data_IF_140239516705
#
_entry.id   IF_140239516705
#
_cell.length_a   1.000
_cell.length_b   1.000
_cell.length_c   1.000
_cell.angle_alpha   90.00
_cell.angle_beta   90.00
_cell.angle_gamma   90.00
#
_symmetry.space_group_name_H-M   'P 1'
#
loop_
_entity.id
_entity.type
_entity.pdbx_description
1 polymer ?
#
# COMPACT_ATOMS: atom_id res chain seq x y z
N UNK A 1 22.25 -20.32 -71.91
CA UNK A 1 22.06 -20.99 -70.48
C UNK A 1 22.41 -20.08 -69.05
N UNK A 2 23.06 -18.89 -69.33
CA UNK A 2 21.98 -17.64 -68.65
C UNK A 2 22.60 -17.34 -67.44
N UNK A 3 23.39 -16.65 -66.95
CA UNK A 3 23.80 -16.11 -66.13
C UNK A 3 22.79 -15.43 -65.06
N UNK A 4 21.69 -15.41 -65.77
CA UNK A 4 20.34 -14.47 -64.79
C UNK A 4 19.70 -15.93 -64.10
N UNK A 5 20.06 -17.24 -64.41
CA UNK A 5 18.83 -18.03 -63.36
C UNK A 5 20.04 -18.52 -62.04
N UNK A 6 21.01 -18.00 -61.85
CA UNK A 6 22.01 -18.43 -61.09
C UNK A 6 21.67 -16.82 -60.17
N UNK A 7 21.76 -15.90 -60.48
CA UNK A 7 20.93 -14.56 -59.74
C UNK A 7 20.27 -14.47 -59.41
N UNK A 8 19.14 -15.10 -59.73
CA UNK A 8 17.75 -15.17 -59.46
C UNK A 8 17.52 -16.32 -58.59
N UNK A 9 17.89 -17.31 -58.65
CA UNK A 9 18.14 -18.14 -57.21
C UNK A 9 19.17 -17.77 -55.77
N UNK A 10 20.11 -16.81 -56.07
CA UNK A 10 20.68 -16.27 -54.66
C UNK A 10 20.04 -15.23 -54.29
N UNK A 11 19.24 -14.19 -54.99
CA UNK A 11 18.51 -13.60 -54.50
C UNK A 11 17.00 -14.00 -53.84
N UNK A 12 16.45 -15.07 -54.26
CA UNK A 12 15.28 -15.40 -53.84
C UNK A 12 16.01 -16.31 -52.71
N UNK A 13 17.17 -16.97 -52.22
CA UNK A 13 17.44 -17.56 -51.39
C UNK A 13 17.91 -16.41 -50.12
N UNK A 14 18.77 -15.50 -50.41
CA UNK A 14 18.67 -14.43 -49.51
C UNK A 14 17.50 -13.49 -49.29
N UNK A 15 16.42 -13.34 -49.68
CA UNK A 15 14.76 -13.32 -49.25
C UNK A 15 14.38 -13.94 -48.66
N UNK A 16 14.26 -15.56 -48.82
CA UNK A 16 13.85 -16.45 -47.56
C UNK A 16 14.59 -16.63 -46.78
N UNK A 17 16.35 -16.20 -46.39
CA UNK A 17 16.81 -16.21 -45.21
C UNK A 17 16.55 -14.90 -44.49
N UNK A 18 16.50 -14.07 -45.23
CA UNK A 18 15.95 -12.69 -44.39
C UNK A 18 14.40 -12.56 -44.51
N UNK A 19 13.27 -13.54 -44.66
CA UNK A 19 12.14 -13.42 -44.30
C UNK A 19 12.04 -14.72 -43.68
N UNK A 20 12.75 -15.58 -43.41
CA UNK A 20 12.97 -16.40 -41.93
C UNK A 20 13.22 -15.71 -40.87
N UNK A 21 14.58 -14.93 -40.73
CA UNK A 21 15.58 -14.19 -39.67
C UNK A 21 14.16 -12.90 -39.10
N UNK A 22 13.67 -12.60 -40.06
CA UNK A 22 12.48 -11.37 -39.45
C UNK A 22 11.02 -12.08 -38.62
N UNK A 23 10.64 -13.37 -39.39
CA UNK A 23 9.47 -13.90 -38.37
C UNK A 23 10.09 -14.49 -37.24
N UNK A 24 11.87 -15.22 -36.83
CA UNK A 24 12.01 -15.85 -36.08
C UNK A 24 12.02 -14.26 -35.08
N UNK A 25 12.55 -13.33 -35.55
CA UNK A 25 12.52 -12.40 -34.93
C UNK A 25 11.22 -11.82 -33.81
N UNK A 26 10.27 -12.09 -34.79
CA UNK A 26 9.22 -11.33 -34.68
C UNK A 26 8.12 -12.69 -32.92
N UNK A 27 8.86 -13.94 -33.52
CA UNK A 27 8.33 -14.97 -32.33
C UNK A 27 9.16 -14.62 -31.36
N UNK A 28 10.41 -14.28 -31.11
CA UNK A 28 11.43 -14.18 -30.30
C UNK A 28 10.29 -12.95 -29.19
N UNK A 29 10.07 -11.92 -30.36
CA UNK A 29 9.13 -10.55 -29.43
C UNK A 29 7.99 -11.23 -28.69
N UNK A 30 7.24 -12.37 -29.81
CA UNK A 30 6.12 -12.77 -28.92
C UNK A 30 5.86 -13.50 -27.67
N UNK A 31 7.31 -14.21 -27.52
CA UNK A 31 7.67 -15.18 -26.27
C UNK A 31 7.79 -14.22 -25.06
N UNK A 32 8.05 -13.27 -24.59
CA UNK A 32 8.00 -12.53 -23.59
C UNK A 32 6.89 -12.02 -23.26
N UNK A 33 6.30 -13.51 -22.02
CA UNK A 33 5.52 -13.31 -20.74
C UNK A 33 6.30 -12.04 -19.97
N UNK A 34 6.26 -11.12 -20.22
CA UNK A 34 6.71 -10.04 -19.06
C UNK A 34 5.97 -10.05 -17.73
N UNK A 35 6.39 -11.31 -16.66
CA UNK A 35 5.33 -11.22 -15.58
C UNK A 35 5.09 -10.19 -14.68
N UNK A 36 4.22 -9.18 -14.75
CA UNK A 36 4.01 -7.92 -14.18
C UNK A 36 4.93 -8.60 -12.36
N UNK A 37 6.02 -7.55 -12.16
CA UNK A 37 6.68 -7.15 -10.94
C UNK A 37 5.85 -7.56 -9.85
N UNK A 38 6.87 -8.47 -8.78
CA UNK A 38 5.46 -8.61 -7.73
C UNK A 38 5.41 -7.11 -6.52
N UNK A 39 4.67 -7.14 -5.93
CA UNK A 39 4.61 -5.92 -4.85
C UNK A 39 5.72 -5.84 -4.26
N UNK A 40 6.28 -4.45 -3.62
CA UNK A 40 7.40 -4.02 -3.04
C UNK A 40 6.52 -3.26 -1.73
N UNK A 41 7.22 -3.43 -0.40
CA UNK A 41 6.79 -2.78 0.59
C UNK A 41 8.42 -2.29 1.51
N UNK A 42 8.01 -1.12 1.28
CA UNK A 42 9.37 0.00 1.52
C UNK A 42 9.24 0.31 2.93
N UNK A 43 10.64 0.41 3.59
CA UNK A 43 10.30 1.25 4.33
C UNK A 43 11.74 2.71 4.27
N UNK A 44 10.39 3.86 4.31
CA UNK A 44 11.11 5.12 4.31
C UNK A 44 11.10 5.87 5.60
N UNK A 45 12.09 6.47 6.08
CA UNK A 45 12.38 7.44 6.66
C UNK A 45 12.06 8.86 6.81
N UNK A 46 11.70 9.27 8.36
CA UNK A 46 11.42 10.61 8.16
C UNK A 46 12.05 11.33 9.70
N UNK A 47 12.12 12.54 9.65
CA UNK A 47 12.49 12.99 11.30
C UNK A 47 10.66 13.80 11.81
N UNK A 48 10.53 13.22 13.07
CA UNK A 48 9.07 13.76 13.26
C UNK A 48 9.00 14.83 14.01
N UNK A 49 8.06 15.92 13.56
CA UNK A 49 7.64 17.16 14.34
C UNK A 49 7.59 17.43 15.52
N UNK A 50 6.73 16.14 15.97
CA UNK A 50 6.11 16.15 17.63
C UNK A 50 7.53 16.03 18.43
N UNK A 51 8.60 14.66 18.03
CA UNK A 51 9.89 14.89 19.44
C UNK A 51 10.92 15.01 18.67
N UNK A 52 11.07 15.33 16.91
CA UNK A 52 12.23 15.41 16.50
C UNK A 52 13.10 14.20 16.95
N UNK A 53 12.84 13.32 16.63
CA UNK A 53 13.45 11.95 16.34
C UNK A 53 13.24 11.48 14.75
N UNK A 54 14.60 10.70 14.47
CA UNK A 54 14.14 9.26 12.99
C UNK A 54 13.25 8.46 13.67
N UNK A 55 12.47 8.57 12.56
CA UNK A 55 10.71 7.60 12.38
C UNK A 55 11.13 6.82 10.89
N UNK A 56 10.60 5.46 10.65
CA UNK A 56 10.12 5.16 9.70
C UNK A 56 8.48 4.91 8.91
N UNK A 57 8.24 4.64 8.45
CA UNK A 57 6.59 4.41 7.93
C UNK A 57 7.00 3.72 6.73
N UNK A 58 6.05 2.57 6.26
CA UNK A 58 5.84 1.33 5.14
C UNK A 58 5.10 2.30 3.96
N UNK A 59 5.49 1.88 2.96
CA UNK A 59 5.17 2.33 1.48
C UNK A 59 5.05 1.08 0.48
N UNK A 60 4.06 0.81 0.53
CA UNK A 60 3.60 -0.53 -0.30
C UNK A 60 3.21 -0.13 -1.94
N UNK A 61 3.90 -0.64 -2.79
CA UNK A 61 4.19 -0.53 -4.10
C UNK A 61 3.46 -1.70 -4.81
N UNK A 62 2.35 -1.36 -5.45
CA UNK A 62 0.83 -2.52 -6.23
C UNK A 62 2.05 -3.41 -6.97
N UNK A 63 1.63 -4.14 -7.43
CA UNK A 63 2.21 -5.53 -9.01
C UNK A 63 2.02 -4.72 -9.55
N UNK A 64 3.10 -5.05 -10.30
CA UNK A 64 3.65 -4.49 -12.13
C UNK A 64 3.73 -2.78 -11.63
N UNK A 65 3.80 -2.16 -9.99
CA UNK A 65 4.63 -0.81 -10.15
C UNK A 65 5.75 -0.89 -11.12
N UNK A 66 6.77 -1.50 -11.28
CA UNK A 66 8.04 -1.63 -11.72
C UNK A 66 8.32 -1.25 -12.87
N UNK A 67 7.18 -1.81 -13.54
CA UNK A 67 6.85 -1.88 -15.33
C UNK A 67 6.03 -1.03 -15.84
N UNK A 68 5.35 -0.59 -15.18
CA UNK A 68 4.61 0.55 -15.92
C UNK A 68 5.08 1.87 -15.64
N UNK A 69 6.43 2.33 -16.29
CA UNK A 69 6.87 3.27 -16.56
C UNK A 69 5.83 4.91 -16.52
N UNK A 70 5.05 4.82 -17.26
CA UNK A 70 4.15 5.88 -17.39
C UNK A 70 2.62 6.33 -16.48
N UNK A 71 2.25 4.59 -15.58
CA UNK A 71 1.64 5.16 -14.94
C UNK A 71 1.60 5.66 -13.81
N UNK A 72 0.88 6.32 -13.58
CA UNK A 72 0.31 7.12 -12.49
C UNK A 72 -0.52 5.78 -11.15
N UNK A 73 -0.43 5.98 -9.83
CA UNK A 73 -1.37 4.98 -9.21
C UNK A 73 -2.19 6.10 -8.11
N UNK A 74 -3.36 5.61 -7.74
CA UNK A 74 -3.69 6.23 -6.69
C UNK A 74 -2.89 5.54 -5.38
N UNK A 75 -3.23 6.88 -4.37
CA UNK A 75 -2.66 6.72 -2.91
C UNK A 75 -3.57 6.49 -2.08
N UNK A 76 -3.25 5.87 -0.99
CA UNK A 76 -3.78 5.61 0.53
C UNK A 76 -3.14 5.60 1.51
N UNK A 77 -3.07 7.08 2.11
CA UNK A 77 -2.82 7.05 3.28
C UNK A 77 -3.88 6.12 4.54
N UNK A 78 -3.35 5.37 5.15
CA UNK A 78 -3.85 4.30 5.81
C UNK A 78 -3.55 4.87 7.54
N UNK A 79 -4.30 5.13 8.83
CA UNK A 79 -4.24 5.09 9.69
C UNK A 79 -4.74 4.06 10.49
N UNK A 80 -4.03 3.56 11.63
CA UNK A 80 -4.11 2.16 12.21
C UNK A 80 -4.99 2.76 13.64
N UNK A 81 -5.01 1.32 14.44
CA UNK A 81 -6.02 1.54 15.54
C UNK A 81 -5.01 2.07 16.55
N UNK A 82 -5.23 1.90 17.97
CA UNK A 82 -4.52 2.56 19.07
C UNK A 82 -3.71 1.06 19.44
N UNK A 83 -3.99 -0.74 18.94
CA UNK A 83 -3.14 -1.38 19.58
C UNK A 83 -1.39 -1.47 18.76
N UNK A 84 -1.66 -0.42 17.25
CA UNK A 84 -0.06 -1.03 16.26
C UNK A 84 0.74 0.22 16.73
N UNK A 85 0.35 1.42 18.02
CA UNK A 85 1.25 2.11 17.89
C UNK A 85 2.93 1.84 18.41
N UNK A 86 3.69 2.88 18.46
CA UNK A 86 5.02 2.58 18.80
C UNK A 86 6.05 3.39 18.50
N UNK A 87 7.41 3.25 18.25
CA UNK A 87 8.58 4.08 18.00
C UNK A 87 8.76 4.13 16.57
N UNK A 88 7.97 3.68 16.00
CA UNK A 88 8.48 4.32 14.59
C UNK A 88 9.52 3.57 13.82
N UNK A 89 10.07 2.63 14.60
CA UNK A 89 11.55 2.02 14.08
C UNK A 89 11.23 -0.27 14.37
N UNK A 90 12.18 -0.69 15.30
CA UNK A 90 11.71 -1.60 15.78
C UNK A 90 10.41 -2.30 16.16
N UNK A 91 9.32 -1.33 16.00
CA UNK A 91 7.92 -1.68 16.88
C UNK A 91 7.12 -1.72 15.20
N UNK A 92 7.47 -0.90 13.93
CA UNK A 92 6.79 -0.44 12.61
C UNK A 92 6.20 -1.24 12.04
N UNK A 93 6.24 -2.81 12.56
CA UNK A 93 5.87 -4.05 11.23
C UNK A 93 4.29 -4.29 12.37
N UNK A 94 4.30 -3.80 14.04
CA UNK A 94 2.87 -4.16 14.29
C UNK A 94 1.79 -3.38 13.39
N UNK A 95 1.73 -2.44 12.60
CA UNK A 95 1.10 -1.72 11.68
C UNK A 95 0.62 -2.83 10.52
N UNK A 96 1.01 -3.65 10.58
CA UNK A 96 1.07 -5.30 9.73
C UNK A 96 0.07 -5.87 10.26
N UNK A 97 -0.54 -5.45 11.17
CA UNK A 97 -1.38 -6.89 11.66
C UNK A 97 -3.03 -6.46 11.45
N UNK A 98 -3.30 -5.34 11.10
CA UNK A 98 -4.80 -5.13 10.55
C UNK A 98 -4.24 -4.23 9.57
N UNK A 99 -5.95 -3.83 8.63
CA UNK A 99 -5.79 -3.00 7.47
C UNK A 99 -5.08 -3.33 5.99
N UNK A 100 -5.21 -2.69 5.21
CA UNK A 100 -4.81 -3.14 4.00
C UNK A 100 -3.33 -3.22 3.57
N UNK A 101 -2.37 -3.21 4.13
CA UNK A 101 -1.31 -3.44 4.43
C UNK A 101 -1.38 -5.22 4.92
N UNK A 102 -2.05 -5.42 5.57
CA UNK A 102 -2.18 -7.02 5.94
C UNK A 102 -3.01 -7.60 5.01
N UNK A 103 -3.89 -6.80 4.28
CA UNK A 103 -4.25 -7.62 2.94
C UNK A 103 -3.79 -7.49 1.80
N UNK A 104 -2.69 -6.26 1.35
CA UNK A 104 -1.98 -6.58 -0.10
C UNK A 104 -0.91 -7.18 0.34
N UNK A 105 -0.27 -6.79 1.28
CA UNK A 105 1.29 -7.62 1.73
C UNK A 105 1.19 -8.89 2.72
N UNK A 106 0.48 -8.97 2.98
CA UNK A 106 0.39 -10.10 4.11
C UNK A 106 -0.18 -11.40 3.34
N UNK A 107 -1.52 -11.19 3.23
CA UNK A 107 -2.34 -11.88 2.45
C UNK A 107 -1.73 -12.22 0.79
N UNK A 108 -1.16 -11.09 0.39
CA UNK A 108 -0.33 -11.02 -1.32
C UNK A 108 -1.91 -11.06 -1.64
N UNK A 109 -3.12 -10.06 -1.59
CA UNK A 109 -4.16 -9.41 -2.41
C UNK A 109 -3.90 -8.66 -3.17
N UNK A 110 -4.42 -8.78 -4.51
CA UNK A 110 -3.74 -7.53 -5.44
C UNK A 110 -4.91 -6.07 -4.93
N UNK A 111 -3.74 -5.31 -4.48
CA UNK A 111 -4.30 -4.02 -4.53
C UNK A 111 -3.87 -3.08 -5.41
N UNK A 112 -4.73 -2.39 -6.52
CA UNK A 112 -3.64 -1.77 -7.43
C UNK A 112 -3.62 -0.26 -7.20
N UNK A 113 -3.32 0.14 -6.05
CA UNK A 113 -2.64 1.30 -5.70
C UNK A 113 -1.38 1.39 -4.39
N UNK A 114 -0.84 2.50 -4.63
CA UNK A 114 0.01 2.64 -3.54
C UNK A 114 -0.19 2.87 -1.68
N UNK A 115 0.23 2.70 -0.71
CA UNK A 115 -0.46 2.72 0.71
C UNK A 115 0.95 3.12 1.26
N UNK A 116 0.31 3.96 2.01
CA UNK A 116 1.03 4.57 3.11
C UNK A 116 0.48 4.65 4.49
N UNK A 117 1.27 3.95 5.24
CA UNK A 117 0.91 3.28 6.47
C UNK A 117 2.15 3.66 7.61
N UNK A 118 2.06 5.13 8.05
CA UNK A 118 3.07 5.75 8.80
C UNK A 118 2.36 4.86 10.61
N UNK A 119 2.75 5.09 11.35
CA UNK A 119 2.97 4.60 13.01
C UNK A 119 2.39 5.76 13.92
N UNK A 120 1.74 5.63 14.42
CA UNK A 120 1.19 6.68 16.08
C UNK A 120 2.11 6.55 17.02
N UNK A 121 2.89 7.65 17.59
CA UNK A 121 3.71 7.46 18.41
C UNK A 121 2.86 6.89 19.64
N UNK A 122 3.26 6.53 20.88
CA UNK A 122 3.39 5.20 22.19
C UNK A 122 1.99 6.47 23.05
N UNK A 123 2.98 7.25 23.20
CA UNK A 123 2.68 8.31 24.40
C UNK A 123 2.15 7.90 25.80
N UNK A 124 3.00 7.18 26.06
CA UNK A 124 2.99 5.89 27.29
C UNK A 124 1.78 5.18 27.74
N UNK A 125 0.84 4.64 26.06
CA UNK A 125 -0.35 4.15 26.00
C UNK A 125 0.00 2.71 26.90
N UNK A 126 1.36 2.24 26.38
CA UNK A 126 1.75 0.44 26.55
C UNK A 126 1.80 0.53 28.34
N UNK A 127 1.91 1.66 28.83
CA UNK A 127 1.88 1.73 30.37
C UNK A 127 0.54 1.42 30.87
N UNK A 128 -0.15 2.12 29.56
CA UNK A 128 -2.21 2.53 30.78
C UNK A 128 -3.08 1.62 30.34
N UNK A 129 -2.78 0.81 29.31
CA UNK A 129 -3.14 -0.40 28.60
C UNK A 129 -2.51 -1.26 28.48
N UNK A 130 -2.94 -2.25 29.10
CA UNK A 130 -2.30 -3.78 29.02
C UNK A 130 -2.29 -4.68 27.89
N UNK A 131 -3.25 -4.36 26.98
CA UNK A 131 -3.29 -4.95 25.61
C UNK A 131 -2.54 -4.45 24.63
N UNK A 132 -1.86 -3.15 24.81
CA UNK A 132 -0.41 -2.70 24.13
C UNK A 132 0.64 -2.78 24.81
N UNK A 133 0.67 -2.43 26.49
CA UNK A 133 1.99 -3.41 27.00
C UNK A 133 2.44 -4.82 27.13
N UNK A 134 1.51 -5.44 26.87
CA UNK A 134 1.98 -6.89 27.14
C UNK A 134 2.03 -7.42 25.59
N UNK A 135 1.90 -7.00 24.63
CA UNK A 135 1.90 -7.51 23.14
C UNK A 135 3.47 -7.78 22.81
N UNK A 136 3.11 -9.18 21.92
CA UNK A 136 4.64 -9.95 21.72
C UNK A 136 4.85 -9.53 20.14
N UNK A 137 6.29 -9.60 19.19
CA UNK A 137 6.44 -9.53 17.99
C UNK A 137 5.95 -11.17 17.18
N UNK A 138 5.57 -11.93 18.23
CA UNK A 138 4.82 -13.45 17.67
C UNK A 138 3.63 -12.97 17.25
N UNK A 139 2.72 -11.96 18.00
CA UNK A 139 1.69 -11.57 17.40
C UNK A 139 1.95 -10.54 15.58
N UNK A 140 2.65 -10.51 15.47
CA UNK A 140 2.69 -9.90 13.70
C UNK A 140 2.67 -10.89 12.70
N UNK A 141 1.44 -10.77 11.98
CA UNK A 141 1.66 -11.97 11.23
C UNK A 141 2.85 -12.08 9.60
N UNK A 142 2.82 -13.38 9.32
CA UNK A 142 3.97 -13.09 8.73
C UNK A 142 3.48 -13.83 7.10
N UNK A 143 3.69 -12.50 6.38
CA UNK A 143 3.70 -12.97 4.82
C UNK A 143 3.30 -14.35 4.46
N UNK A 144 2.43 -14.43 3.67
CA UNK A 144 1.76 -15.70 2.87
C UNK A 144 2.35 -16.15 1.75
N UNK A 145 3.06 -17.58 1.87
CA UNK A 145 3.82 -17.51 0.07
C UNK A 145 2.58 -17.50 -0.74
N UNK A 146 1.67 -17.87 -0.50
CA UNK A 146 0.39 -18.12 -1.62
C UNK A 146 -0.56 -17.07 -1.21
N UNK A 147 -1.41 -16.01 -1.85
CA UNK A 147 -2.62 -15.49 -1.64
C UNK A 147 -4.07 -16.65 -0.70
N UNK A 148 -4.38 -16.07 0.06
CA UNK A 148 -5.32 -16.43 0.57
C UNK A 148 -6.64 -16.43 -0.98
N UNK A 149 -7.62 -17.09 -0.53
CA UNK A 149 -9.08 -17.97 -1.76
C UNK A 149 -9.71 -16.32 -1.29
N UNK A 150 -10.76 -16.55 -2.27
CA UNK A 150 -12.02 -14.83 -2.19
C UNK A 150 -12.48 -15.27 -1.03
N UNK A 151 -13.23 -14.52 -0.12
CA UNK A 151 -13.52 -14.13 0.86
C UNK A 151 -14.80 -14.65 0.51
N UNK A 152 -15.44 -15.64 1.36
CA UNK A 152 -16.81 -16.41 1.41
C UNK A 152 -17.82 -15.03 1.35
N UNK A 153 -18.68 -15.57 1.06
CA UNK A 153 -19.79 -15.01 1.24
C UNK A 153 -20.26 -14.46 2.79
N UNK A 154 -20.47 -13.32 2.70
CA UNK A 154 -20.77 -12.51 4.21
C UNK A 154 -21.65 -13.60 5.39
N UNK A 155 -21.34 -13.81 5.88
CA UNK A 155 -21.80 -13.96 7.95
C UNK A 155 -23.62 -13.43 7.76
N UNK A 156 -24.45 -14.00 7.66
CA UNK A 156 -25.70 -13.42 8.18
C UNK A 156 -26.13 -13.30 9.65
N UNK A 157 -26.44 -11.97 9.42
CA UNK A 157 -26.74 -11.44 11.01
C UNK A 157 -27.75 -12.23 11.46
N UNK A 158 -28.43 -12.54 12.41
CA UNK A 158 -29.96 -13.13 12.64
C UNK A 158 -30.86 -12.01 13.47
N UNK A 159 -30.04 -11.22 13.41
CA UNK A 159 -31.08 -9.43 13.46
C UNK A 159 -30.38 -8.60 12.80
N UNK A 160 -31.45 -7.53 12.84
CA UNK A 160 -30.98 -5.97 11.59
C UNK A 160 -29.97 -5.30 12.68
N UNK A 161 -29.65 -4.77 12.27
CA UNK A 161 -28.57 -3.26 13.16
C UNK A 161 -29.89 -2.55 13.30
N UNK A 162 -30.14 -2.58 15.07
CA UNK A 162 -30.54 -1.41 15.75
C UNK A 162 -29.71 -0.29 15.65
N UNK A 163 -30.37 1.07 14.71
CA UNK A 163 -29.69 2.01 15.17
C UNK A 163 -29.77 2.69 16.42
N UNK A 164 -28.65 3.17 17.85
CA UNK A 164 -29.22 3.99 18.61
C UNK A 164 -29.32 5.60 17.88
N UNK A 165 -30.14 6.04 18.33
CA UNK A 165 -30.41 7.61 18.34
C UNK A 165 -29.58 8.24 18.04
N UNK A 166 -29.47 9.01 16.79
CA UNK A 166 -27.78 9.84 17.06
C UNK A 166 -27.96 11.01 18.31
N UNK A 167 -26.97 11.38 18.54
CA UNK A 167 -26.70 12.43 19.47
C UNK A 167 -26.91 13.58 18.51
N UNK A 168 -27.27 14.96 19.32
CA UNK A 168 -27.28 16.42 18.09
C UNK A 168 -25.98 16.99 18.29
N UNK A 169 -25.05 16.87 19.56
CA UNK A 169 -24.06 17.29 20.40
C UNK A 169 -22.98 15.95 20.87
N UNK A 170 -21.63 16.46 20.29
CA UNK A 170 -20.76 15.72 21.50
C UNK A 170 -20.35 16.81 22.36
N UNK A 171 -19.93 18.41 22.40
CA UNK A 171 -19.50 19.03 23.22
C UNK A 171 -19.03 18.35 24.44
N UNK A 172 -19.98 17.71 25.26
CA UNK A 172 -19.70 17.25 26.81
C UNK A 172 -19.74 15.67 26.57
N UNK A 173 -18.56 15.03 25.54
CA UNK A 173 -18.70 14.00 25.47
C UNK A 173 -16.76 13.85 25.18
N UNK A 174 -16.30 13.62 26.65
CA UNK A 174 -15.12 13.71 26.34
C UNK A 174 -14.28 12.95 25.33
N UNK A 175 -13.23 13.59 25.22
CA UNK A 175 -12.36 12.73 23.89
C UNK A 175 -12.25 11.23 24.31
N UNK A 176 -11.99 10.09 23.56
CA UNK A 176 -12.18 8.93 24.11
C UNK A 176 -10.76 8.50 24.64
N UNK A 177 -9.51 9.40 23.45
CA UNK A 177 -8.44 9.22 24.07
C UNK A 177 -7.54 10.30 23.56
N UNK A 178 -7.30 11.58 24.14
CA UNK A 178 -6.19 12.46 24.26
C UNK A 178 -4.99 11.72 23.88
N UNK A 179 -4.23 12.37 22.94
CA UNK A 179 -3.05 12.60 22.57
C UNK A 179 -2.87 10.57 21.68
N UNK A 180 -3.41 11.57 20.10
CA UNK A 180 -3.11 10.85 19.14
C UNK A 180 -2.39 11.01 18.03
N UNK A 181 -3.58 11.26 16.62
CA UNK A 181 -3.39 11.31 15.38
C UNK A 181 -3.17 12.90 15.38
N UNK A 182 -4.14 13.55 15.94
CA UNK A 182 -4.14 15.06 15.78
C UNK A 182 -2.87 15.89 16.24
N UNK A 183 -1.88 14.76 17.17
CA UNK A 183 -0.38 15.42 17.95
C UNK A 183 0.34 15.47 16.34
N UNK A 184 -0.06 14.38 15.27
CA UNK A 184 1.01 13.90 14.31
C UNK A 184 0.90 14.37 12.71
N UNK A 185 -0.53 15.59 13.05
CA UNK A 185 -0.84 16.18 12.00
C UNK A 185 0.43 16.37 10.89
N UNK A 186 1.53 17.45 11.10
CA UNK A 186 2.73 17.78 10.57
C UNK A 186 2.86 16.63 9.81
N UNK A 187 3.54 15.93 10.60
CA UNK A 187 4.57 14.35 10.18
C UNK A 187 3.04 13.20 9.03
N UNK A 188 2.21 13.53 8.90
CA UNK A 188 1.27 12.70 8.14
C UNK A 188 0.99 13.38 7.30
N UNK A 189 0.91 15.03 7.11
CA UNK A 189 1.44 15.65 5.59
C UNK A 189 2.53 15.60 5.34
N UNK A 190 4.30 15.71 6.08
CA UNK A 190 4.90 16.06 5.25
C UNK A 190 5.21 14.30 4.56
N UNK A 191 4.92 13.21 5.51
CA UNK A 191 4.84 11.42 4.74
C UNK A 191 4.31 11.26 3.68
N UNK A 192 2.94 12.27 3.25
CA UNK A 192 2.57 12.35 2.16
C UNK A 192 2.89 12.92 0.94
N UNK A 193 3.88 14.08 1.17
CA UNK A 193 3.95 14.83 0.47
C UNK A 193 5.53 13.92 -0.05
N UNK A 194 6.32 13.58 0.90
CA UNK A 194 7.72 12.93 0.84
C UNK A 194 7.09 11.96 -0.43
N UNK A 195 6.02 11.36 0.00
CA UNK A 195 5.76 9.99 -1.33
C UNK A 195 5.31 10.62 -2.12
N UNK A 196 4.78 11.62 -2.19
CA UNK A 196 4.16 11.99 -3.85
C UNK A 196 5.15 12.65 -4.36
N UNK A 197 6.09 12.95 -4.29
CA UNK A 197 7.38 13.71 -4.53
C UNK A 197 8.23 12.40 -5.08
N UNK A 198 8.12 11.67 -4.44
CA UNK A 198 8.66 10.17 -4.76
C UNK A 198 8.58 9.39 -5.70
N UNK A 199 7.19 8.81 -5.80
CA UNK A 199 6.64 7.77 -6.12
C UNK A 199 5.68 8.53 -6.90
N UNK A 200 5.41 7.44 -8.49
CA UNK A 200 4.29 7.71 -9.52
C UNK A 200 3.14 7.63 -8.76
N UNK A 201 2.74 9.00 -7.64
CA UNK A 201 0.98 9.26 -7.31
C UNK A 201 0.69 9.67 -8.49
N UNK A 202 -0.94 9.53 -8.76
CA UNK A 202 -1.88 10.26 -9.20
C UNK A 202 -2.81 10.79 -7.84
N UNK A 203 -2.17 12.14 -7.77
CA UNK A 203 -2.85 13.10 -6.86
C UNK A 203 -4.06 13.44 -6.78
N UNK A 204 -4.98 13.35 -8.17
CA UNK A 204 -6.12 13.27 -8.09
C UNK A 204 -7.10 12.58 -7.39
N UNK A 205 -6.41 11.02 -7.52
CA UNK A 205 -6.57 9.91 -6.22
C UNK A 205 -6.22 9.66 -5.64
N UNK A 206 -6.01 10.87 -4.28
CA UNK A 206 -5.64 10.23 -3.08
C UNK A 206 -6.46 10.09 -1.82
N UNK A 207 -6.32 9.32 -1.89
CA UNK A 207 -7.70 8.70 -0.42
C UNK A 207 -7.58 8.26 1.02
N UNK A 208 -8.00 8.67 1.85
CA UNK A 208 -7.62 8.36 3.53
C UNK A 208 -8.53 7.57 3.64
N UNK A 209 -8.00 6.66 4.98
CA UNK A 209 -8.67 5.85 5.68
C UNK A 209 -8.63 5.19 7.03
N UNK A 210 -9.04 4.74 7.97
CA UNK A 210 -8.76 4.35 9.43
C UNK A 210 -9.17 3.71 10.02
N UNK A 211 -8.87 2.56 10.63
CA UNK A 211 -9.85 1.59 11.18
C UNK A 211 -9.77 2.30 12.98
N UNK A 212 -11.18 2.18 13.73
CA UNK A 212 -11.14 2.01 15.15
C UNK A 212 -10.35 3.93 15.45
N UNK A 213 -9.40 3.66 16.09
CA UNK A 213 -9.02 5.01 16.67
C UNK A 213 -8.33 5.62 15.55
N UNK A 214 -8.13 4.96 14.55
CA UNK A 214 -7.52 5.32 13.03
C UNK A 214 -8.47 6.22 12.21
N UNK A 215 -9.52 5.52 12.17
CA UNK A 215 -10.67 6.22 11.92
C UNK A 215 -11.13 7.20 12.58
N UNK A 216 -10.53 8.02 13.80
CA UNK A 216 -11.05 9.03 14.19
C UNK A 216 -9.80 9.83 14.02
N UNK A 217 -8.56 9.41 13.57
CA UNK A 217 -7.71 10.29 12.85
C UNK A 217 -8.10 10.85 11.34
N UNK A 218 -8.58 9.42 10.72
CA UNK A 218 -9.37 10.26 9.14
C UNK A 218 -10.23 10.91 9.26
N UNK A 219 -11.61 10.67 10.01
CA UNK A 219 -12.09 12.43 9.98
C UNK A 219 -11.72 13.32 11.20
N UNK A 220 -10.70 13.68 11.48
CA UNK A 220 -9.64 14.73 12.48
C UNK A 220 -9.15 15.62 10.85
N UNK A 221 -8.21 14.48 10.15
CA UNK A 221 -7.31 15.40 8.65
C UNK A 221 -8.37 15.76 8.12
N UNK A 222 -9.63 15.05 7.71
CA UNK A 222 -10.34 15.27 6.43
C UNK A 222 -11.25 16.37 6.81
N UNK A 223 -11.17 16.74 8.25
CA UNK A 223 -11.99 18.27 8.60
C UNK A 223 -10.81 18.89 8.44
N UNK A 224 -9.88 18.70 8.55
CA UNK A 224 -8.84 20.23 8.83
C UNK A 224 -7.89 20.10 7.04
N UNK A 225 -8.16 19.10 6.14
CA UNK A 225 -7.86 19.42 4.83
C UNK A 225 -8.98 18.62 3.73
N UNK A 226 -9.76 19.47 3.62
CA UNK A 226 -11.33 19.17 2.52
C UNK A 226 -10.64 18.99 1.25
#
# INVERSE_FOLDING_TARGET
MSHKKVLVYFELNLLFMKTTLLLALIMVIQGCNFADSDASLNREGYVSNVDQKPREYFVYLPKGYQQASDKTWPVLLFLHGNGERGNGLDELDFVLKHGPLYEAWIQKKDLPFIIISPQLHMYDFDKKLDYIGNRTRDEIPQRLEKGVEARPKAFATSQPIQRAQSVTSMNDVAPLLPLGWEKSERDLLSILDAVTAKYRVDTKRTYLSGLSYGGFGTWYMASKHP
#
